data_IF_221272098273
#
_entry.id   IF_221272098273
#
_cell.length_a   1.000
_cell.length_b   1.000
_cell.length_c   1.000
_cell.angle_alpha   90.00
_cell.angle_beta   90.00
_cell.angle_gamma   90.00
#
_symmetry.space_group_name_H-M   'P 1'
#
loop_
_entity.id
_entity.type
_entity.pdbx_description
1 polymer ?
#
# COMPACT_ATOMS: atom_id res chain seq x y z
N UNK A 1 -13.02 -9.54 -37.99
CA UNK A 1 -12.60 -8.20 -37.11
C UNK A 1 -13.09 -7.74 -36.06
N UNK A 2 -14.37 -7.75 -35.87
CA UNK A 2 -15.07 -7.42 -34.58
C UNK A 2 -14.11 -8.32 -33.17
N UNK A 3 -14.00 -10.01 -33.71
CA UNK A 3 -13.19 -10.56 -32.67
C UNK A 3 -11.86 -9.59 -32.33
N UNK A 4 -11.58 -9.28 -33.26
CA UNK A 4 -10.32 -8.79 -32.96
C UNK A 4 -9.93 -7.36 -32.03
N UNK A 5 -11.19 -6.52 -32.49
CA UNK A 5 -11.15 -5.42 -31.70
C UNK A 5 -11.89 -5.61 -30.35
N UNK A 6 -12.72 -6.30 -30.49
CA UNK A 6 -13.75 -7.01 -28.95
C UNK A 6 -12.19 -6.96 -28.15
N UNK A 7 -11.62 -8.27 -28.66
CA UNK A 7 -10.13 -8.99 -27.71
C UNK A 7 -9.07 -7.69 -27.03
N UNK A 8 -8.98 -6.71 -28.35
CA UNK A 8 -7.88 -6.05 -28.08
C UNK A 8 -8.39 -4.29 -27.22
N UNK A 9 -10.39 -4.36 -27.37
CA UNK A 9 -10.47 -3.54 -26.12
C UNK A 9 -10.63 -4.07 -24.84
N UNK A 10 -11.07 -5.84 -24.52
CA UNK A 10 -10.95 -5.89 -23.10
C UNK A 10 -9.41 -6.40 -22.44
N UNK A 11 -8.58 -6.20 -23.87
CA UNK A 11 -7.25 -6.11 -22.87
C UNK A 11 -7.07 -4.89 -22.51
N UNK A 12 -6.83 -4.14 -23.45
CA UNK A 12 -7.14 -2.46 -23.35
C UNK A 12 -8.26 -2.30 -22.15
N UNK A 13 -8.93 -2.26 -21.74
CA UNK A 13 -9.81 -1.80 -20.51
C UNK A 13 -9.26 -2.79 -19.57
N UNK A 14 -8.90 -3.84 -19.16
CA UNK A 14 -7.96 -4.88 -18.18
C UNK A 14 -6.45 -3.92 -17.73
N UNK A 15 -5.79 -2.99 -19.08
CA UNK A 15 -4.42 -2.34 -18.76
C UNK A 15 -4.88 -1.38 -18.30
N UNK A 16 -5.58 -0.53 -18.81
CA UNK A 16 -6.38 0.74 -17.97
C UNK A 16 -6.54 0.73 -16.52
N UNK A 17 -7.34 -0.51 -16.04
CA UNK A 17 -7.74 -0.65 -14.49
C UNK A 17 -6.42 -0.82 -14.27
N UNK A 18 -5.73 -2.19 -14.05
CA UNK A 18 -4.16 -2.28 -13.49
C UNK A 18 -3.45 -1.08 -13.21
N UNK A 19 -3.39 -0.01 -14.69
CA UNK A 19 -2.53 0.77 -14.54
C UNK A 19 -3.49 1.94 -13.56
N UNK A 20 -4.23 2.52 -13.64
CA UNK A 20 -5.06 3.08 -12.72
C UNK A 20 -4.95 2.76 -11.38
N UNK A 21 -5.47 1.30 -10.57
CA UNK A 21 -4.80 0.73 -9.75
C UNK A 21 -3.49 0.99 -9.29
N UNK A 22 -2.38 0.74 -9.83
CA UNK A 22 -0.96 0.98 -9.14
C UNK A 22 -0.91 2.54 -9.18
N UNK A 23 -1.29 3.70 -10.02
CA UNK A 23 -1.37 4.89 -9.82
C UNK A 23 -1.86 5.32 -8.67
N UNK A 24 -3.06 4.78 -8.12
CA UNK A 24 -4.16 4.87 -7.11
C UNK A 24 -2.87 4.37 -6.25
N UNK A 25 -2.40 3.50 -6.13
CA UNK A 25 -1.74 2.26 -4.81
C UNK A 25 -0.42 3.44 -4.97
N UNK A 26 0.22 4.00 -5.61
CA UNK A 26 1.52 4.82 -5.75
C UNK A 26 0.78 5.86 -4.74
N UNK A 27 0.13 6.47 -4.76
CA UNK A 27 -0.39 7.81 -3.88
C UNK A 27 -0.16 7.48 -2.70
N UNK A 28 -1.36 6.51 -2.50
CA UNK A 28 -1.67 5.69 -0.87
C UNK A 28 -0.35 5.29 -0.35
N UNK A 29 0.58 5.27 -1.10
CA UNK A 29 1.90 4.52 -0.32
C UNK A 29 2.93 5.65 -0.53
N UNK A 30 2.79 6.75 -0.53
CA UNK A 30 3.23 8.44 -0.82
C UNK A 30 2.25 8.95 0.34
N UNK A 31 1.33 8.73 0.73
CA UNK A 31 0.42 9.54 1.84
C UNK A 31 0.87 8.64 3.37
N UNK A 32 1.10 7.41 3.25
CA UNK A 32 1.20 6.44 4.04
C UNK A 32 3.04 6.54 3.88
N UNK A 33 3.76 6.57 3.90
CA UNK A 33 5.28 7.03 4.18
C UNK A 33 5.48 8.28 5.18
N UNK A 34 4.85 9.47 4.12
CA UNK A 34 4.65 10.68 4.98
C UNK A 34 4.24 10.41 6.44
N UNK A 35 3.23 9.99 6.54
CA UNK A 35 2.46 9.72 8.04
C UNK A 35 3.67 8.59 8.75
N UNK A 36 4.00 7.32 8.31
CA UNK A 36 4.89 6.75 8.91
C UNK A 36 6.49 7.24 9.87
N UNK A 37 6.73 7.66 8.38
CA UNK A 37 8.09 9.02 8.58
C UNK A 37 7.95 9.38 10.18
N UNK A 38 7.21 10.28 10.50
CA UNK A 38 6.89 11.37 11.28
C UNK A 38 6.29 10.26 13.02
N UNK A 39 5.64 9.33 12.94
CA UNK A 39 5.18 8.31 13.59
C UNK A 39 6.85 7.38 14.31
N UNK A 40 7.38 7.10 13.08
CA UNK A 40 8.53 6.08 13.39
C UNK A 40 9.17 6.77 14.31
N UNK A 41 9.67 8.34 13.97
CA UNK A 41 10.88 9.18 14.75
C UNK A 41 10.40 9.09 16.32
N UNK A 42 9.06 9.04 16.96
CA UNK A 42 8.30 8.88 18.07
C UNK A 42 8.16 7.58 18.73
N UNK A 43 7.78 6.33 18.04
CA UNK A 43 7.68 4.79 18.28
C UNK A 43 8.67 4.44 18.87
N UNK A 44 8.03 3.34 19.73
CA UNK A 44 9.67 2.92 20.30
C UNK A 44 9.17 1.65 19.90
N UNK A 45 8.39 1.09 19.18
CA UNK A 45 8.43 -0.64 18.52
C UNK A 45 9.49 -0.18 16.92
N UNK A 46 9.86 1.31 16.50
CA UNK A 46 10.63 1.16 15.52
C UNK A 46 12.03 1.32 15.92
N UNK A 47 12.52 0.27 15.46
CA UNK A 47 14.54 0.30 16.16
C UNK A 47 14.94 1.71 15.37
N UNK A 48 16.30 1.76 16.44
CA UNK A 48 16.51 3.16 16.40
C UNK A 48 17.55 2.81 15.00
N UNK A 49 18.05 1.85 14.69
CA UNK A 49 18.89 1.67 13.62
C UNK A 49 18.62 1.72 12.71
N UNK A 50 17.00 2.09 12.01
CA UNK A 50 15.40 3.10 10.93
C UNK A 50 15.65 4.36 11.19
N UNK A 51 15.97 4.98 12.42
CA UNK A 51 15.76 6.05 12.96
C UNK A 51 16.72 6.90 12.55
N UNK A 52 18.05 6.30 12.75
CA UNK A 52 19.50 7.21 12.60
C UNK A 52 19.57 6.83 11.25
N UNK A 53 19.17 6.60 10.09
CA UNK A 53 18.99 6.46 8.64
C UNK A 53 19.16 7.73 7.97
N UNK A 54 19.60 7.93 7.05
CA UNK A 54 19.19 9.31 6.30
C UNK A 54 17.38 8.61 5.84
N UNK A 55 17.01 10.33 5.46
CA UNK A 55 15.68 10.25 4.93
C UNK A 55 15.54 9.45 3.74
N UNK A 56 16.22 9.89 2.71
CA UNK A 56 16.43 8.84 1.50
C UNK A 56 16.24 7.73 1.97
N UNK A 57 17.36 6.92 2.41
CA UNK A 57 17.36 5.47 2.85
C UNK A 57 16.12 4.94 3.91
N UNK A 58 15.34 5.68 4.84
CA UNK A 58 14.13 5.73 5.49
C UNK A 58 12.76 5.09 4.34
N UNK A 59 13.01 6.10 3.39
CA UNK A 59 12.14 6.34 2.90
C UNK A 59 12.06 5.00 1.43
N UNK A 60 13.68 4.70 1.06
CA UNK A 60 13.69 3.51 0.53
C UNK A 60 13.25 2.37 1.28
N UNK A 61 14.01 1.95 2.15
CA UNK A 61 13.04 0.75 3.26
C UNK A 61 12.08 1.13 3.34
N UNK A 62 11.17 1.86 3.34
CA UNK A 62 9.73 2.07 3.37
C UNK A 62 8.84 1.15 2.10
N UNK A 63 9.53 1.75 1.22
CA UNK A 63 8.96 1.69 -0.06
C UNK A 63 9.34 0.35 -0.76
N UNK A 64 10.46 -0.77 -0.05
CA UNK A 64 10.95 -1.88 -0.19
C UNK A 64 9.95 -2.81 0.31
N UNK A 65 9.69 -2.47 1.64
CA UNK A 65 8.66 -3.23 2.60
C UNK A 65 7.45 -2.90 2.11
N UNK A 66 6.84 -2.08 1.90
CA UNK A 66 5.60 -1.88 0.78
C UNK A 66 5.41 -2.63 -0.23
N UNK A 67 6.39 -2.72 -1.01
CA UNK A 67 6.52 -3.81 -2.26
C UNK A 67 6.14 -5.27 -1.65
N UNK A 68 7.42 -5.37 -1.16
CA UNK A 68 7.26 -6.84 -0.56
C UNK A 68 6.21 -7.56 0.41
N UNK A 69 5.77 -6.47 1.14
CA UNK A 69 3.83 -6.48 1.20
C UNK A 69 3.40 -6.61 0.17
N UNK A 70 3.07 -6.30 -0.97
CA UNK A 70 2.39 -5.91 -1.90
C UNK A 70 2.64 -7.61 -2.52
N UNK A 71 3.66 -7.72 -2.82
CA UNK A 71 4.04 -9.13 -3.33
C UNK A 71 2.97 -10.23 -2.82
N UNK A 72 3.26 -10.68 -1.06
CA UNK A 72 2.97 -11.19 -0.34
C UNK A 72 1.24 -11.18 -0.22
N UNK A 73 0.79 -10.24 -0.26
CA UNK A 73 -0.68 -9.72 -0.29
C UNK A 73 -1.09 -10.50 -1.87
N UNK A 74 -0.69 -10.38 -3.06
CA UNK A 74 -0.89 -10.77 -4.48
C UNK A 74 -0.68 -12.39 -4.29
N UNK A 75 0.11 -12.98 -3.98
CA UNK A 75 0.28 -14.46 -3.72
C UNK A 75 -0.76 -15.16 -2.85
N UNK A 76 -0.90 -14.67 -1.72
CA UNK A 76 -2.33 -14.70 -0.64
C UNK A 76 -3.84 -14.72 -1.09
N UNK A 77 -3.37 -13.83 -2.37
CA UNK A 77 -4.81 -13.60 -3.49
C UNK A 77 -5.32 -14.21 -3.91
N UNK A 78 -3.80 -14.64 -4.63
CA UNK A 78 -4.07 -15.99 -5.76
C UNK A 78 -4.46 -17.06 -5.39
N UNK A 79 -3.73 -17.72 -4.19
CA UNK A 79 -4.31 -18.78 -3.29
C UNK A 79 -5.50 -18.91 -3.09
N UNK A 80 -5.90 -17.42 -2.36
CA UNK A 80 -7.40 -17.68 -2.20
C UNK A 80 -8.47 -17.71 -3.06
N UNK A 81 -8.11 -16.68 -4.28
CA UNK A 81 -9.28 -17.03 -5.85
C UNK A 81 -8.65 -18.77 -6.03
N UNK A 82 -7.65 -19.17 -6.13
CA UNK A 82 -7.68 -20.61 -7.17
C UNK A 82 -8.40 -21.27 -5.54
N UNK A 83 -8.47 -21.55 -4.38
CA UNK A 83 -8.57 -22.54 -3.53
C UNK A 83 -9.80 -22.34 -3.44
N UNK A 84 -10.89 -21.01 -4.03
CA UNK A 84 -12.24 -20.68 -3.36
C UNK A 84 -12.79 -20.41 -4.52
N UNK A 85 -12.29 -21.02 -5.85
CA UNK A 85 -13.38 -21.07 -7.28
C UNK A 85 -13.93 -19.38 -7.55
N UNK A 86 -12.86 -18.64 -6.97
CA UNK A 86 -13.72 -17.00 -6.73
C UNK A 86 -13.63 -16.34 -8.59
N UNK A 87 -14.04 -15.32 -9.03
CA UNK A 87 -14.25 -15.15 -10.20
C UNK A 87 -13.15 -13.99 -10.54
N UNK A 88 -12.18 -14.50 -11.60
CA UNK A 88 -11.14 -14.03 -11.22
C UNK A 88 -11.24 -12.29 -11.53
N UNK A 89 -12.51 -11.85 -12.13
CA UNK A 89 -12.29 -10.35 -12.18
C UNK A 89 -12.69 -9.25 -10.67
N UNK A 90 -13.10 -10.41 -9.79
CA UNK A 90 -12.94 -10.27 -7.81
C UNK A 90 -11.44 -10.10 -7.63
N UNK A 91 -10.15 -10.97 -8.04
CA UNK A 91 -9.12 -11.01 -7.71
C UNK A 91 -8.68 -9.45 -7.81
N UNK A 92 -8.85 -8.85 -8.75
CA UNK A 92 -8.18 -7.60 -9.19
C UNK A 92 -8.89 -6.27 -7.93
N UNK A 93 -9.95 -6.85 -7.55
CA UNK A 93 -10.94 -5.85 -6.95
C UNK A 93 -10.75 -6.14 -5.38
N UNK A 94 -10.65 -7.32 -4.92
CA UNK A 94 -9.39 -7.74 -3.70
C UNK A 94 -8.29 -7.35 -2.96
N UNK A 95 -7.55 -7.33 -4.57
CA UNK A 95 -6.22 -6.89 -3.93
C UNK A 95 -6.07 -5.45 -3.81
N UNK A 96 -7.14 -4.87 -4.77
CA UNK A 96 -6.82 -3.33 -4.80
C UNK A 96 -7.19 -2.77 -3.22
N UNK A 97 -8.60 -3.33 -3.04
CA UNK A 97 -9.09 -3.13 -1.63
C UNK A 97 -8.43 -3.63 -0.73
N UNK A 98 -7.57 -4.59 -0.53
CA UNK A 98 -6.59 -4.81 0.52
C UNK A 98 -5.33 -3.93 0.78
N UNK A 99 -5.19 -3.69 -0.82
CA UNK A 99 -3.67 -2.88 -0.35
C UNK A 99 -3.64 -1.84 -0.34
N UNK A 100 -4.66 -0.97 -1.29
CA UNK A 100 -4.96 0.52 -1.10
C UNK A 100 -5.49 0.66 0.08
N UNK A 101 -6.51 0.16 0.42
CA UNK A 101 -7.45 0.06 1.63
C UNK A 101 -6.59 0.26 2.98
N UNK A 102 -5.64 -0.91 2.71
CA UNK A 102 -4.81 -1.57 3.95
C UNK A 102 -3.90 -0.28 4.46
N UNK A 103 -3.39 0.00 3.09
CA UNK A 103 -1.90 1.84 3.08
C UNK A 103 -2.79 2.66 3.84
N UNK A 104 -4.03 2.50 3.57
CA UNK A 104 -4.81 4.09 3.40
C UNK A 104 -5.49 4.56 5.64
N UNK A 105 -5.57 2.76 5.71
CA UNK A 105 -5.97 2.66 6.54
C UNK A 105 -5.03 2.33 7.82
N UNK A 106 -3.49 2.77 7.63
CA UNK A 106 -2.19 2.33 8.20
C UNK A 106 -2.25 3.86 8.59
N UNK A 107 -1.73 4.70 7.22
CA UNK A 107 -1.74 6.19 7.48
C UNK A 107 -2.51 6.85 7.83
N UNK A 108 -3.79 6.71 8.32
CA UNK A 108 -4.99 7.16 9.41
C UNK A 108 -4.10 6.66 11.02
N UNK A 109 -3.78 5.50 10.89
CA UNK A 109 -3.24 4.92 12.07
C UNK A 109 -2.40 5.97 12.64
N UNK A 110 -1.29 5.68 11.71
CA UNK A 110 -0.10 6.59 12.10
C UNK A 110 0.37 7.95 12.10
N UNK A 111 -1.35 8.91 11.70
CA UNK A 111 -1.67 10.31 12.07
C UNK A 111 -2.14 10.35 13.01
N UNK A 112 -2.90 9.63 13.37
CA UNK A 112 -3.62 9.51 14.96
C UNK A 112 -2.94 9.30 16.21
N UNK A 113 -1.59 8.51 16.07
CA UNK A 113 -0.75 8.12 16.84
C UNK A 113 -0.04 9.26 17.11
N UNK A 114 0.94 9.82 16.11
CA UNK A 114 1.71 10.87 16.05
C UNK A 114 1.33 12.34 16.55
N UNK A 115 -0.09 12.53 16.22
CA UNK A 115 -0.80 13.70 16.83
C UNK A 115 -1.28 13.65 17.89
N UNK A 116 -1.47 12.60 18.58
CA UNK A 116 -1.80 12.24 20.16
C UNK A 116 -0.18 12.32 21.26
N UNK A 117 0.76 12.03 20.61
CA UNK A 117 2.02 12.13 20.73
C UNK A 117 2.44 14.06 21.34
N UNK A 118 2.82 14.58 20.10
CA UNK A 118 3.06 16.36 20.31
C UNK A 118 1.59 16.43 21.28
N UNK A 119 0.48 15.86 21.55
CA UNK A 119 -0.51 17.29 22.33
C UNK A 119 -0.22 16.52 23.87
N UNK A 120 0.43 15.35 23.76
CA UNK A 120 0.83 14.85 25.20
C UNK A 120 2.35 15.48 25.47
N UNK A 121 2.72 16.28 25.06
CA UNK A 121 4.24 16.66 25.54
C UNK A 121 4.13 18.27 26.12
N UNK A 122 4.08 18.15 27.57
CA UNK A 122 4.01 19.51 28.09
C UNK A 122 5.05 20.46 28.09
N UNK A 123 4.00 21.45 27.77
CA UNK A 123 4.58 22.68 27.38
C UNK A 123 5.53 23.56 28.66
N UNK A 124 6.87 23.36 28.55
CA UNK A 124 8.06 23.61 29.55
C UNK A 124 8.42 25.20 28.70
#
# INVERSE_FOLDING_TARGET
MEWVVGHAVEKGCTFALLFSMCVATSAVAQYCEFHFLRFAKQSPYVPDAFKSLAAADQRSTFYQVVVLSAMGVWTATVFLVLAADVPRRSMLGVVYSCYTGGLFGLAHFFKQAYLVADSASPST
#
